data_IF_321163717767
#
_entry.id   IF_321163717767
#
_cell.length_a   1.000
_cell.length_b   1.000
_cell.length_c   1.000
_cell.angle_alpha   90.00
_cell.angle_beta   90.00
_cell.angle_gamma   90.00
#
_symmetry.space_group_name_H-M   'P 1'
#
loop_
_entity.id
_entity.type
_entity.pdbx_description
1 polymer ?
#
# COMPACT_ATOMS: atom_id res chain seq x y z
N UNK A 1 16.70 4.07 14.89
CA UNK A 1 16.90 5.36 15.41
C UNK A 1 15.99 5.97 16.46
N UNK A 2 15.08 5.98 16.05
CA UNK A 2 14.01 6.61 16.77
C UNK A 2 14.14 5.67 18.20
N UNK A 3 14.20 4.06 18.26
CA UNK A 3 14.10 3.52 19.52
C UNK A 3 15.14 3.41 20.14
N UNK A 4 16.65 3.61 19.49
CA UNK A 4 17.64 3.64 20.44
C UNK A 4 18.52 4.49 20.39
N UNK A 5 17.85 6.01 19.92
CA UNK A 5 18.90 7.01 20.53
C UNK A 5 17.90 8.20 20.81
N UNK A 6 18.44 9.02 21.63
CA UNK A 6 18.15 9.72 22.18
C UNK A 6 17.46 11.02 21.41
N UNK A 7 16.19 12.01 21.31
CA UNK A 7 16.16 13.11 20.27
C UNK A 7 17.31 14.22 19.51
N UNK A 8 18.18 14.30 20.59
CA UNK A 8 19.83 15.09 20.11
C UNK A 8 20.33 14.37 19.19
N UNK A 9 20.46 13.39 19.37
CA UNK A 9 21.42 12.17 18.90
C UNK A 9 20.62 11.83 17.13
N UNK A 10 19.46 11.47 17.41
CA UNK A 10 18.72 11.36 16.02
C UNK A 10 18.86 12.72 15.30
N UNK A 11 18.68 14.04 15.40
CA UNK A 11 18.70 15.07 14.79
C UNK A 11 20.40 15.28 14.04
N UNK A 12 21.36 14.96 15.30
CA UNK A 12 22.42 15.07 14.63
C UNK A 12 23.14 13.74 13.46
N UNK A 13 22.86 12.64 13.62
CA UNK A 13 22.65 11.51 12.46
C UNK A 13 21.98 11.81 10.92
N UNK A 14 21.13 12.44 11.77
CA UNK A 14 19.78 12.61 10.46
C UNK A 14 20.58 13.71 9.85
N UNK A 15 21.17 14.45 10.70
CA UNK A 15 21.30 15.98 9.48
C UNK A 15 22.94 15.34 9.25
N UNK A 16 23.85 14.84 9.51
CA UNK A 16 24.90 14.40 9.05
C UNK A 16 24.74 13.74 7.63
N UNK A 17 23.54 12.60 7.61
CA UNK A 17 23.48 11.86 6.68
C UNK A 17 22.54 13.28 5.52
N UNK A 18 21.94 13.92 5.82
CA UNK A 18 21.58 15.13 4.75
C UNK A 18 22.80 16.10 3.98
N UNK A 19 23.79 16.26 5.27
CA UNK A 19 24.82 17.05 4.99
C UNK A 19 25.61 15.97 3.92
N UNK A 20 25.67 14.79 4.46
CA UNK A 20 26.51 13.73 3.19
C UNK A 20 25.56 13.72 1.88
N UNK A 21 24.56 13.81 2.11
CA UNK A 21 23.01 13.59 0.59
C UNK A 21 23.42 14.72 -0.31
N UNK A 22 23.78 16.25 0.33
CA UNK A 22 24.58 17.06 -0.35
C UNK A 22 25.42 17.00 -1.36
N UNK A 23 26.35 16.16 -0.68
CA UNK A 23 27.94 15.95 -1.43
C UNK A 23 27.56 15.11 -2.69
N UNK A 24 26.72 14.27 -3.05
CA UNK A 24 26.41 13.33 -4.03
C UNK A 24 25.60 14.15 -5.08
N UNK A 25 25.22 15.31 -5.03
CA UNK A 25 24.89 16.47 -5.96
C UNK A 25 25.80 16.81 -6.89
N UNK A 26 25.54 17.23 -8.39
CA UNK A 26 24.25 16.81 -8.92
C UNK A 26 24.42 15.22 -9.06
N UNK A 27 22.65 14.52 -9.30
CA UNK A 27 22.43 13.32 -9.51
C UNK A 27 22.90 12.95 -10.66
N UNK A 28 23.78 12.81 -11.00
CA UNK A 28 24.30 12.14 -12.38
C UNK A 28 24.98 10.64 -12.35
N UNK A 29 24.28 9.69 -13.30
CA UNK A 29 25.55 8.29 -12.97
C UNK A 29 27.01 8.33 -13.85
N UNK A 30 27.83 7.93 -13.21
CA UNK A 30 29.08 8.23 -13.59
C UNK A 30 29.15 7.38 -14.43
N UNK A 31 29.88 7.84 -15.69
CA UNK A 31 30.21 7.39 -17.03
C UNK A 31 31.36 5.94 -16.69
N UNK A 32 31.92 5.55 -15.59
CA UNK A 32 32.43 4.39 -15.41
C UNK A 32 31.07 3.11 -14.94
N UNK A 33 29.94 3.88 -14.72
CA UNK A 33 28.99 2.88 -14.65
C UNK A 33 28.71 2.20 -15.66
N UNK A 34 28.25 2.93 -16.81
CA UNK A 34 27.91 2.57 -18.46
C UNK A 34 27.94 1.00 -18.50
N UNK A 35 27.14 0.12 -18.32
CA UNK A 35 27.25 -1.30 -18.86
C UNK A 35 28.67 -1.64 -20.08
N UNK A 36 29.10 -2.47 -20.02
CA UNK A 36 29.79 -3.04 -20.73
C UNK A 36 29.24 -4.11 -21.47
N UNK A 37 28.33 -4.75 -21.72
CA UNK A 37 27.63 -5.47 -22.31
C UNK A 37 27.65 -6.87 -21.61
N UNK A 38 28.21 -7.37 -20.85
CA UNK A 38 28.53 -8.89 -20.17
C UNK A 38 28.36 -8.86 -19.01
N UNK A 39 27.46 -7.93 -18.34
CA UNK A 39 27.10 -8.09 -17.01
C UNK A 39 25.44 -8.24 -16.91
N UNK A 40 25.08 -8.76 -15.62
CA UNK A 40 23.85 -9.45 -15.63
C UNK A 40 22.83 -7.62 -15.16
N UNK A 41 22.02 -7.78 -15.96
CA UNK A 41 21.08 -6.05 -15.80
C UNK A 41 20.79 -5.73 -15.04
N UNK A 42 19.88 -6.56 -14.08
CA UNK A 42 19.40 -6.09 -12.78
C UNK A 42 20.41 -5.85 -12.20
N UNK A 43 22.05 -6.39 -11.44
CA UNK A 43 22.40 -5.67 -11.14
C UNK A 43 23.28 -4.75 -11.60
N UNK A 44 23.61 -4.47 -12.47
CA UNK A 44 23.90 -3.24 -13.13
C UNK A 44 23.08 -1.63 -12.62
N UNK A 45 21.84 -2.17 -12.78
CA UNK A 45 20.82 -1.67 -12.79
C UNK A 45 20.48 -0.90 -11.17
N UNK A 46 20.82 -2.13 -9.89
CA UNK A 46 20.69 -1.54 -8.95
C UNK A 46 21.84 -0.90 -8.65
N UNK A 47 23.43 -1.32 -8.80
CA UNK A 47 24.65 -0.43 -8.93
C UNK A 47 24.34 0.76 -9.19
N UNK A 48 24.04 1.78 -10.10
CA UNK A 48 23.67 2.71 -10.73
C UNK A 48 23.00 3.15 -9.95
N UNK A 49 21.93 2.64 -9.55
CA UNK A 49 20.76 3.53 -8.76
C UNK A 49 21.05 3.59 -7.89
N UNK A 50 22.04 2.78 -6.45
CA UNK A 50 22.56 2.90 -5.60
C UNK A 50 23.26 4.23 -5.38
N UNK A 51 24.21 4.04 -6.25
CA UNK A 51 25.51 5.33 -6.62
C UNK A 51 25.14 6.44 -6.81
N UNK A 52 24.18 7.06 -7.79
CA UNK A 52 23.57 7.75 -7.79
C UNK A 52 22.61 8.57 -7.28
N UNK A 53 21.70 7.64 -6.92
CA UNK A 53 20.53 8.46 -6.32
C UNK A 53 20.12 7.55 -4.66
N UNK A 54 21.07 6.71 -4.34
CA UNK A 54 20.64 5.81 -3.16
C UNK A 54 20.89 6.49 -1.85
N UNK A 55 21.74 7.74 -1.60
CA UNK A 55 21.92 8.27 0.09
C UNK A 55 20.79 9.71 -0.55
N UNK A 56 20.54 10.16 -1.26
CA UNK A 56 19.67 11.14 -1.48
C UNK A 56 17.90 10.68 -0.95
N UNK A 57 17.71 9.28 -1.58
CA UNK A 57 16.50 8.76 -1.50
C UNK A 57 16.47 8.02 0.03
N UNK A 58 17.34 7.64 0.42
CA UNK A 58 17.34 7.03 1.82
C UNK A 58 17.29 8.00 3.04
N UNK A 59 17.45 9.61 2.37
CA UNK A 59 17.74 10.15 3.51
C UNK A 59 16.01 11.27 3.43
N UNK A 60 15.44 11.29 2.04
CA UNK A 60 14.39 11.98 2.02
C UNK A 60 13.05 10.55 2.41
N UNK A 61 13.45 9.79 1.99
CA UNK A 61 12.46 8.23 2.88
C UNK A 61 12.33 7.89 3.80
N UNK A 62 13.42 8.27 4.90
CA UNK A 62 13.18 8.06 6.26
C UNK A 62 13.08 9.66 6.88
N UNK A 63 12.98 10.62 6.40
CA UNK A 63 12.50 11.97 6.92
C UNK A 63 11.34 12.25 7.45
N UNK A 64 9.88 11.64 6.24
CA UNK A 64 9.21 11.70 7.01
C UNK A 64 8.36 11.02 7.90
N UNK A 65 8.60 9.70 8.22
CA UNK A 65 8.80 8.87 9.61
C UNK A 65 9.39 9.43 10.97
N UNK A 66 10.44 9.97 10.59
CA UNK A 66 11.19 11.04 11.86
C UNK A 66 10.91 12.24 12.04
N UNK A 67 10.25 13.15 11.24
CA UNK A 67 9.56 14.24 11.48
C UNK A 67 8.06 14.31 12.43
N UNK A 68 7.74 12.87 11.98
CA UNK A 68 6.04 12.45 12.35
C UNK A 68 6.23 12.12 13.95
N UNK A 69 7.24 11.57 14.05
CA UNK A 69 7.88 11.03 15.35
C UNK A 69 8.24 12.62 16.26
N UNK A 70 8.29 13.13 15.58
CA UNK A 70 9.33 14.47 16.26
C UNK A 70 8.30 15.44 16.54
N UNK A 71 7.23 15.33 15.52
CA UNK A 71 6.21 16.24 15.84
C UNK A 71 5.23 15.86 17.01
N UNK A 72 5.09 14.57 16.97
CA UNK A 72 4.37 13.76 18.20
C UNK A 72 4.93 14.17 19.65
N UNK A 73 5.75 14.12 19.65
CA UNK A 73 7.26 14.64 20.97
C UNK A 73 6.66 15.98 21.72
N UNK A 74 6.68 17.08 20.34
CA UNK A 74 6.95 18.24 20.12
C UNK A 74 5.42 19.06 20.37
N UNK A 75 4.04 17.82 20.15
CA UNK A 75 2.62 18.21 20.10
C UNK A 75 1.97 17.28 20.53
N UNK A 76 2.31 16.72 22.26
CA UNK A 76 0.94 15.95 22.78
C UNK A 76 -0.48 15.90 22.15
N UNK A 77 -1.04 15.03 22.12
CA UNK A 77 -2.18 14.93 21.70
C UNK A 77 -3.00 15.33 20.23
N UNK A 78 -2.06 16.23 19.72
CA UNK A 78 -1.82 15.87 18.07
C UNK A 78 -1.69 15.11 17.33
N UNK A 79 -2.44 14.57 16.40
CA UNK A 79 -2.06 13.42 15.45
C UNK A 79 -1.17 13.82 14.50
N UNK A 80 -0.20 12.90 14.47
CA UNK A 80 1.21 12.83 13.46
C UNK A 80 0.27 12.21 11.98
N UNK A 81 -0.51 11.20 12.24
CA UNK A 81 -0.86 10.69 10.87
C UNK A 81 -1.32 11.39 9.83
N UNK A 82 -1.99 12.87 10.19
CA UNK A 82 -2.36 13.70 9.00
C UNK A 82 -0.87 13.99 8.09
N UNK A 83 0.14 14.03 8.87
CA UNK A 83 1.54 14.29 8.12
C UNK A 83 2.16 13.29 7.10
N UNK A 84 1.46 12.39 6.99
CA UNK A 84 1.41 10.79 5.92
C UNK A 84 0.60 11.47 4.86
N UNK A 85 -0.51 11.28 4.64
CA UNK A 85 -1.31 11.95 4.12
C UNK A 85 -1.05 13.13 3.63
N UNK A 86 -0.18 14.55 3.88
CA UNK A 86 0.23 15.59 3.44
C UNK A 86 1.38 15.28 2.52
N UNK A 87 2.20 13.81 2.85
CA UNK A 87 3.89 13.61 1.97
C UNK A 87 2.97 12.94 0.86
N UNK A 88 2.32 12.18 0.87
CA UNK A 88 1.13 11.65 -0.47
C UNK A 88 0.72 12.61 -1.15
N UNK A 89 0.13 13.31 -0.57
CA UNK A 89 -0.27 14.60 -1.65
C UNK A 89 0.63 15.43 -2.19
N UNK A 90 2.32 15.66 -1.45
CA UNK A 90 3.34 15.82 -2.40
C UNK A 90 3.77 15.25 -3.49
N UNK A 91 3.71 13.90 -3.28
CA UNK A 91 4.00 12.78 -4.29
C UNK A 91 2.87 12.78 -5.52
N UNK A 92 1.93 12.82 -4.68
CA UNK A 92 0.28 12.56 -6.24
C UNK A 92 0.95 13.94 -7.02
N UNK A 93 1.25 14.95 -6.49
CA UNK A 93 1.19 16.35 -7.28
C UNK A 93 2.94 16.06 -8.13
N UNK A 94 4.07 15.41 -7.55
CA UNK A 94 4.94 15.87 -8.05
C UNK A 94 4.75 13.87 -9.49
N UNK A 95 3.94 13.06 -9.39
CA UNK A 95 3.36 12.32 -10.08
C UNK A 95 2.99 12.78 -11.15
N UNK A 96 2.02 14.25 -11.06
CA UNK A 96 1.04 14.30 -11.96
C UNK A 96 1.84 15.46 -12.64
N UNK A 97 2.49 16.46 -11.70
CA UNK A 97 3.08 17.42 -12.36
C UNK A 97 4.61 17.28 -13.30
N UNK A 98 5.05 15.83 -12.99
CA UNK A 98 6.56 15.74 -13.74
C UNK A 98 6.05 15.59 -15.38
N UNK A 99 5.51 14.86 -15.79
CA UNK A 99 4.74 15.14 -17.13
C UNK A 99 4.31 15.71 -17.97
N UNK A 100 3.29 16.70 -17.09
CA UNK A 100 3.06 18.00 -17.58
C UNK A 100 3.61 19.27 -17.47
N UNK A 101 4.26 19.57 -16.52
CA UNK A 101 4.78 20.72 -16.01
C UNK A 101 6.50 20.62 -16.21
N UNK A 102 7.29 19.63 -16.01
CA UNK A 102 8.42 19.83 -15.74
C UNK A 102 8.91 19.05 -17.05
N UNK A 103 8.36 18.20 -17.50
CA UNK A 103 8.95 17.25 -19.03
C UNK A 103 9.25 18.29 -19.85
N UNK A 104 8.24 18.24 -20.17
CA UNK A 104 8.00 19.71 -21.35
C UNK A 104 8.64 20.58 -21.66
N UNK A 105 8.25 21.32 -20.11
CA UNK A 105 9.25 23.09 -20.25
C UNK A 105 10.61 22.30 -20.37
N UNK A 106 10.98 21.57 -19.10
CA UNK A 106 12.22 21.51 -18.93
C UNK A 106 13.63 20.68 -19.74
N UNK A 107 14.84 21.12 -19.68
CA UNK A 107 16.15 20.62 -20.04
C UNK A 107 16.12 19.46 -19.73
N UNK A 108 17.08 18.12 -19.56
CA UNK A 108 17.19 17.13 -18.68
C UNK A 108 18.22 17.95 -17.60
N UNK A 109 19.44 18.75 -17.79
CA UNK A 109 20.36 19.53 -17.42
C UNK A 109 19.64 20.60 -16.39
N UNK A 110 18.66 20.77 -16.87
CA UNK A 110 17.84 21.96 -16.20
C UNK A 110 17.09 21.55 -14.74
N UNK A 111 16.67 19.86 -15.01
CA UNK A 111 15.46 18.98 -14.22
C UNK A 111 16.89 18.77 -13.01
N UNK A 112 18.04 18.29 -13.18
CA UNK A 112 18.72 17.73 -12.79
C UNK A 112 19.32 19.27 -11.58
N UNK A 113 19.37 20.27 -12.02
CA UNK A 113 19.82 21.93 -11.05
C UNK A 113 19.03 22.20 -10.37
N UNK A 114 17.24 21.96 -11.11
CA UNK A 114 16.46 22.32 -9.99
C UNK A 114 16.18 21.57 -9.20
N UNK A 115 16.44 20.27 -9.26
CA UNK A 115 16.34 19.23 -8.16
C UNK A 115 17.40 19.33 -7.17
N UNK A 116 18.81 19.41 -7.69
CA UNK A 116 19.70 19.81 -6.74
C UNK A 116 19.42 21.12 -5.87
N UNK A 117 19.19 21.69 -6.56
CA UNK A 117 18.31 23.39 -5.51
C UNK A 117 17.87 22.97 -4.60
N UNK A 118 16.75 22.17 -4.89
CA UNK A 118 15.34 21.66 -4.23
C UNK A 118 16.16 20.65 -2.45
N UNK A 119 16.71 20.18 -3.22
CA UNK A 119 17.71 19.39 -2.38
C UNK A 119 18.44 19.98 -1.01
N UNK A 120 18.61 20.95 -1.57
CA UNK A 120 19.60 21.86 -0.65
C UNK A 120 18.26 22.66 0.32
N UNK A 121 17.28 23.11 -0.23
CA UNK A 121 16.53 23.74 0.07
C UNK A 121 15.59 22.97 1.27
N UNK A 122 15.32 21.62 0.54
CA UNK A 122 14.90 20.82 1.93
C UNK A 122 16.03 20.46 2.87
N UNK A 123 17.18 20.45 3.13
CA UNK A 123 17.94 20.65 4.02
C UNK A 123 18.28 21.66 4.62
N UNK A 124 18.01 22.53 4.53
CA UNK A 124 17.98 23.48 4.92
C UNK A 124 16.49 23.99 5.71
N UNK A 125 15.40 23.65 5.59
CA UNK A 125 14.21 23.55 6.18
C UNK A 125 14.33 22.16 7.16
N UNK A 126 14.77 20.88 7.17
CA UNK A 126 15.07 19.98 7.93
C UNK A 126 15.91 20.60 8.89
N UNK A 127 16.96 21.51 8.83
CA UNK A 127 18.07 21.90 9.38
C UNK A 127 17.38 23.13 10.92
N UNK A 128 16.45 23.66 10.22
CA UNK A 128 15.86 24.68 10.85
C UNK A 128 14.73 24.01 11.78
N UNK A 129 13.78 22.84 11.06
CA UNK A 129 13.23 22.12 12.13
C UNK A 129 13.56 21.14 13.16
N UNK A 130 15.15 21.12 13.17
CA UNK A 130 16.06 19.83 13.95
C UNK A 130 16.54 21.05 14.85
N UNK A 131 16.91 22.13 14.73
CA UNK A 131 17.09 23.13 15.57
C UNK A 131 15.98 24.17 16.46
N UNK A 132 14.79 23.83 15.87
CA UNK A 132 13.56 24.50 17.25
C UNK A 132 13.14 23.68 17.95
N UNK A 133 13.33 22.08 17.55
CA UNK A 133 13.49 20.56 18.41
C UNK A 133 14.48 20.63 19.59
N UNK A 134 15.54 21.69 19.41
CA UNK A 134 16.68 21.64 21.11
C UNK A 134 16.00 22.11 22.27
N UNK A 135 14.92 22.83 21.89
CA UNK A 135 13.74 23.56 23.43
C UNK A 135 12.92 22.52 23.71
N UNK A 136 12.77 21.15 22.99
CA UNK A 136 11.78 20.13 23.67
C UNK A 136 12.36 19.84 24.93
N UNK A 137 11.69 19.40 25.90
CA UNK A 137 12.15 18.88 27.67
C UNK A 137 12.49 16.92 26.66
N UNK A 138 13.26 16.48 27.27
CA UNK A 138 13.38 15.06 27.13
C UNK A 138 12.22 14.12 28.19
N UNK A 139 11.40 14.10 27.52
CA UNK A 139 10.22 13.26 28.07
C UNK A 139 10.48 11.87 27.82
N UNK A 140 11.63 11.53 27.29
CA UNK A 140 12.18 10.33 27.09
C UNK A 140 11.66 8.76 27.77
N UNK A 141 12.06 9.33 29.16
CA UNK A 141 11.94 8.58 30.05
C UNK A 141 10.79 7.92 30.98
N UNK A 142 10.11 8.60 31.17
CA UNK A 142 8.92 8.89 31.96
C UNK A 142 7.47 8.29 30.83
N UNK A 143 7.72 8.94 29.81
CA UNK A 143 7.46 7.84 28.81
C UNK A 143 7.12 6.36 28.53
N UNK A 144 8.63 6.33 28.03
CA UNK A 144 9.00 4.63 27.75
C UNK A 144 8.23 3.83 29.18
N UNK A 145 8.33 4.19 30.07
CA UNK A 145 8.22 3.42 31.57
C UNK A 145 6.57 3.49 31.67
N UNK A 146 6.27 4.62 31.59
CA UNK A 146 4.51 4.60 31.50
C UNK A 146 3.90 3.93 30.38
N UNK A 147 4.47 3.66 29.18
CA UNK A 147 4.34 2.43 28.52
C UNK A 147 4.37 1.45 29.03
N UNK A 148 5.70 0.52 29.01
CA UNK A 148 6.03 -0.37 29.40
C UNK A 148 4.84 -0.86 30.49
N UNK A 149 4.54 -0.20 31.43
CA UNK A 149 3.48 -0.26 32.25
C UNK A 149 1.91 -0.74 31.76
N UNK A 150 1.81 0.24 31.30
CA UNK A 150 0.24 0.10 30.39
C UNK A 150 0.13 -1.36 29.68
N UNK A 151 1.61 -1.34 28.84
CA UNK A 151 1.49 -2.93 27.97
C UNK A 151 1.46 -3.85 28.37
N UNK A 152 1.86 -4.03 29.71
CA UNK A 152 2.10 -5.05 30.58
C UNK A 152 0.84 -5.91 30.81
N UNK A 153 -0.58 -5.46 30.22
CA UNK A 153 -1.86 -5.71 31.74
C UNK A 153 -2.91 -6.74 30.98
N UNK A 154 -3.13 -6.34 29.63
CA UNK A 154 -3.84 -6.69 29.08
C UNK A 154 -4.25 -7.28 27.52
N UNK A 155 -2.91 -7.14 26.89
CA UNK A 155 -2.61 -7.54 25.47
C UNK A 155 -2.22 -9.39 25.54
N UNK A 156 -2.78 -9.72 24.41
CA UNK A 156 -2.37 -11.48 24.67
C UNK A 156 -1.46 -11.31 23.38
N UNK A 157 -0.03 -12.17 23.71
CA UNK A 157 1.03 -12.05 22.66
C UNK A 157 0.76 -12.46 21.30
N UNK A 158 -0.42 -13.10 21.10
CA UNK A 158 -1.46 -13.56 19.78
C UNK A 158 -2.08 -12.52 19.18
N UNK A 159 -2.58 -11.66 19.65
CA UNK A 159 -3.39 -9.84 19.25
C UNK A 159 -1.99 -9.76 18.93
N UNK A 160 -1.14 -8.79 19.55
CA UNK A 160 0.30 -8.41 18.73
C UNK A 160 0.40 -8.56 17.63
N UNK A 161 0.96 -9.86 17.90
CA UNK A 161 1.56 -10.66 16.74
C UNK A 161 0.50 -10.80 15.00
N UNK A 162 -0.88 -11.06 15.46
CA UNK A 162 -1.62 -10.70 14.33
C UNK A 162 -1.67 -9.10 14.16
N UNK A 163 -1.78 -7.80 14.77
CA UNK A 163 -1.60 -6.77 14.09
C UNK A 163 -0.15 -6.41 13.53
N UNK A 164 0.75 -7.35 14.05
CA UNK A 164 2.09 -7.15 13.12
C UNK A 164 1.68 -7.51 12.17
N UNK A 165 1.38 -8.75 11.76
CA UNK A 165 1.02 -9.00 10.63
C UNK A 165 0.12 -8.56 9.86
N UNK A 166 -0.64 -8.06 10.14
CA UNK A 166 -2.03 -7.16 9.61
C UNK A 166 -0.78 -5.96 8.71
N UNK A 167 -0.27 -4.76 9.79
CA UNK A 167 0.72 -4.00 9.40
C UNK A 167 1.56 -4.27 7.82
N UNK A 168 2.04 -5.80 7.88
CA UNK A 168 2.73 -6.23 6.67
C UNK A 168 1.98 -6.25 5.83
N UNK A 169 1.14 -7.45 6.01
CA UNK A 169 0.22 -7.73 5.04
C UNK A 169 -0.97 -6.82 4.25
N UNK A 170 -1.39 -6.06 4.67
CA UNK A 170 -2.46 -4.94 4.34
C UNK A 170 -1.68 -4.22 3.17
N UNK A 171 -0.52 -3.30 3.46
CA UNK A 171 0.48 -3.14 2.23
C UNK A 171 0.82 -3.52 1.09
N UNK A 172 1.20 -4.81 1.76
CA UNK A 172 1.60 -5.48 0.90
C UNK A 172 0.59 -6.11 -0.25
N UNK A 173 -0.73 -6.48 0.03
CA UNK A 173 -1.81 -6.40 -0.73
C UNK A 173 -2.32 -5.33 -1.77
N UNK A 174 -2.27 -4.11 -0.53
CA UNK A 174 -2.09 -2.82 -1.61
C UNK A 174 -1.59 -2.96 -2.34
N UNK A 175 -0.18 -3.00 -2.31
CA UNK A 175 1.19 -3.13 -3.62
C UNK A 175 0.82 -3.61 -4.99
N UNK A 176 0.87 -5.37 -3.95
CA UNK A 176 0.71 -5.76 -5.11
C UNK A 176 -0.49 -6.03 -6.02
N UNK A 177 -1.81 -5.39 -5.31
CA UNK A 177 -3.04 -5.55 -6.88
C UNK A 177 -2.78 -4.31 -7.48
N UNK A 178 -1.91 -3.09 -7.03
CA UNK A 178 -1.53 -2.17 -7.95
C UNK A 178 -1.04 -2.24 -8.90
N UNK A 179 -0.04 -3.14 -8.62
CA UNK A 179 1.08 -3.59 -9.51
C UNK A 179 0.38 -4.39 -10.82
N UNK A 180 -0.33 -5.55 -10.22
CA UNK A 180 -1.33 -6.98 -10.86
C UNK A 180 -2.21 -5.51 -11.70
N UNK A 181 -3.00 -4.50 -11.47
CA UNK A 181 -3.89 -3.93 -12.04
C UNK A 181 -3.11 -2.88 -13.06
N UNK A 182 -2.12 -2.64 -12.72
CA UNK A 182 -1.09 -1.85 -13.77
C UNK A 182 -0.73 -2.40 -14.91
N UNK A 183 0.16 -3.68 -14.29
CA UNK A 183 0.28 -4.90 -15.33
C UNK A 183 -0.58 -5.66 -16.19
N UNK A 184 -1.75 -5.29 -15.97
CA UNK A 184 -3.47 -5.52 -16.33
C UNK A 184 -3.90 -4.61 -17.52
N UNK A 185 -3.55 -3.15 -17.04
CA UNK A 185 -4.08 -2.40 -17.80
C UNK A 185 -2.85 -2.01 -19.12
N UNK A 186 -1.82 -2.06 -18.75
CA UNK A 186 -1.03 -1.85 -19.71
C UNK A 186 -0.46 -2.80 -20.89
N UNK A 187 -0.88 -4.09 -21.00
CA UNK A 187 -0.53 -5.56 -21.41
C UNK A 187 -2.15 -5.56 -22.49
N UNK A 188 -3.36 -5.59 -22.12
CA UNK A 188 -4.84 -5.96 -22.88
C UNK A 188 -4.84 -4.67 -23.40
N UNK A 189 -4.12 -3.29 -22.96
CA UNK A 189 -4.38 -1.86 -23.87
C UNK A 189 -3.34 -1.83 -24.54
N UNK A 190 -3.60 -1.24 -25.59
CA UNK A 190 -2.74 -0.65 -26.67
C UNK A 190 -1.71 0.69 -25.44
N UNK A 191 -0.25 0.47 -25.89
CA UNK A 191 0.63 1.22 -25.06
C UNK A 191 0.12 2.84 -25.26
N UNK A 192 -0.79 3.04 -24.37
CA UNK A 192 -1.01 4.53 -23.96
C UNK A 192 -0.07 5.46 -23.30
N UNK A 193 0.30 6.46 -23.41
CA UNK A 193 1.51 6.74 -22.85
C UNK A 193 0.36 7.53 -21.70
N UNK A 194 1.15 7.27 -20.12
CA UNK A 194 1.03 7.58 -18.99
C UNK A 194 0.13 6.60 -18.26
N UNK A 195 -0.64 5.63 -18.94
CA UNK A 195 -2.22 4.92 -18.35
C UNK A 195 -1.66 4.33 -17.02
N UNK A 196 0.11 4.01 -17.14
CA UNK A 196 0.41 3.63 -15.60
C UNK A 196 0.56 4.30 -14.49
N UNK A 197 0.53 5.54 -15.03
CA UNK A 197 0.17 6.91 -13.77
C UNK A 197 -1.13 6.88 -12.91
N UNK A 198 -2.38 6.29 -14.03
CA UNK A 198 -3.59 6.33 -13.17
C UNK A 198 -3.59 5.12 -12.42
N UNK A 199 -2.87 4.33 -11.90
CA UNK A 199 -3.60 2.83 -10.93
C UNK A 199 -2.63 4.18 -9.64
N UNK A 200 -1.17 4.86 -10.03
CA UNK A 200 -0.59 4.82 -8.75
C UNK A 200 -1.16 6.24 -8.36
N UNK A 201 -1.89 6.85 -9.58
CA UNK A 201 -2.69 8.21 -8.21
C UNK A 201 -3.44 7.79 -7.83
N UNK A 202 -4.56 6.56 -8.38
CA UNK A 202 -5.48 6.57 -6.98
C UNK A 202 -5.05 5.53 -5.96
N UNK A 203 -4.16 5.09 -5.80
CA UNK A 203 -3.02 4.04 -4.77
C UNK A 203 -3.03 5.53 -4.03
N UNK A 204 -2.22 6.33 -4.76
CA UNK A 204 -2.02 7.88 -3.40
C UNK A 204 -3.24 8.30 -3.09
N UNK A 205 -4.08 8.60 -3.54
CA UNK A 205 -5.40 9.20 -3.77
C UNK A 205 -6.30 8.47 -2.56
N UNK A 206 -6.13 6.79 -2.25
CA UNK A 206 -6.52 6.06 -1.52
C UNK A 206 -6.17 5.85 -0.14
N UNK A 207 -3.91 6.53 -0.08
CA UNK A 207 -3.23 6.89 1.13
C UNK A 207 -4.13 8.39 1.86
N UNK A 208 -4.12 9.02 1.21
CA UNK A 208 -4.18 10.64 1.26
C UNK A 208 -6.01 10.02 2.27
N UNK A 209 -6.52 9.88 1.70
CA UNK A 209 -8.15 9.87 1.73
C UNK A 209 -7.96 8.97 3.27
N UNK A 210 -7.67 7.73 3.48
CA UNK A 210 -7.58 7.28 4.54
C UNK A 210 -6.82 7.91 5.98
N UNK A 211 -5.69 8.40 5.22
CA UNK A 211 -4.87 8.83 6.81
C UNK A 211 -5.44 10.27 7.11
N UNK A 212 -6.13 10.89 6.08
CA UNK A 212 -6.71 12.35 6.47
C UNK A 212 -7.55 12.22 7.90
N UNK A 213 -8.19 10.81 8.01
CA UNK A 213 -9.53 11.05 9.17
C UNK A 213 -10.03 9.83 8.94
N UNK A 214 -10.80 8.59 10.41
CA UNK A 214 -11.63 7.74 10.12
C UNK A 214 -12.28 7.73 9.09
N UNK A 215 -13.20 8.89 9.29
CA UNK A 215 -14.34 9.21 8.69
C UNK A 215 -14.98 8.78 7.36
N UNK A 216 -13.85 8.47 6.47
CA UNK A 216 -13.63 8.43 5.36
C UNK A 216 -13.86 7.09 5.04
N UNK A 217 -13.12 6.31 5.57
CA UNK A 217 -13.46 4.65 5.20
C UNK A 217 -14.38 4.27 6.26
N UNK A 218 -15.79 3.90 5.41
CA UNK A 218 -16.84 3.08 6.15
C UNK A 218 -16.94 1.77 5.78
N UNK A 219 -16.79 0.74 6.79
CA UNK A 219 -16.82 -0.57 5.89
C UNK A 219 -18.00 -1.08 5.36
N UNK A 220 -19.36 -0.80 5.92
CA UNK A 220 -20.37 -0.93 5.74
C UNK A 220 -21.05 -0.85 3.77
N UNK A 221 -19.99 0.52 3.48
CA UNK A 221 -20.11 1.07 2.01
C UNK A 221 -18.92 0.24 1.14
N UNK A 222 -17.61 0.15 1.45
CA UNK A 222 -16.44 0.21 0.73
C UNK A 222 -16.64 -1.64 0.88
N UNK A 223 -16.73 -2.30 1.41
CA UNK A 223 -17.21 -3.68 1.44
C UNK A 223 -17.94 -4.43 0.15
N UNK A 224 -19.31 -4.27 0.14
CA UNK A 224 -20.33 -4.33 -0.89
C UNK A 224 -19.77 -3.91 -1.96
N UNK A 225 -19.44 -2.71 -1.95
CA UNK A 225 -18.81 -2.07 -2.99
C UNK A 225 -18.39 -2.87 -3.86
N UNK A 226 -17.04 -3.15 -3.23
CA UNK A 226 -15.81 -4.31 -3.78
C UNK A 226 -16.31 -5.13 -4.22
N UNK A 227 -17.54 -6.18 -3.44
CA UNK A 227 -18.02 -7.41 -4.42
C UNK A 227 -19.12 -7.32 -5.32
N UNK A 228 -19.57 -5.83 -5.66
CA UNK A 228 -20.30 -5.27 -6.94
C UNK A 228 -19.01 -5.54 -7.58
N UNK A 229 -17.72 -4.60 -7.60
CA UNK A 229 -17.33 -4.54 -8.95
C UNK A 229 -15.78 -5.83 -8.90
N UNK A 230 -16.30 -6.61 -7.97
CA UNK A 230 -15.41 -8.20 -8.85
C UNK A 230 -16.01 -8.52 -9.83
N UNK A 231 -17.91 -8.60 -9.40
CA UNK A 231 -18.18 -8.98 -10.48
C UNK A 231 -18.19 -8.49 -11.53
N UNK A 232 -18.04 -7.03 -11.39
CA UNK A 232 -17.50 -6.42 -12.78
C UNK A 232 -16.53 -6.48 -13.39
N UNK A 233 -15.56 -7.19 -12.52
CA UNK A 233 -14.10 -7.44 -13.02
C UNK A 233 -14.19 -8.53 -13.73
N UNK A 234 -14.88 -9.58 -13.27
CA UNK A 234 -14.88 -10.85 -13.79
C UNK A 234 -15.89 -11.22 -15.56
N UNK A 235 -16.80 -10.02 -15.06
CA UNK A 235 -18.09 -10.00 -15.89
C UNK A 235 -17.05 -9.28 -17.19
N UNK A 236 -15.79 -8.35 -17.32
CA UNK A 236 -14.86 -7.96 -18.20
C UNK A 236 -14.15 -8.73 -18.99
N UNK A 237 -13.49 -9.53 -17.71
CA UNK A 237 -12.47 -10.59 -17.85
C UNK A 237 -13.31 -11.67 -18.97
N UNK A 238 -14.41 -12.40 -18.99
CA UNK A 238 -15.44 -13.24 -19.52
C UNK A 238 -15.83 -12.66 -21.05
N UNK A 239 -16.25 -11.29 -21.15
CA UNK A 239 -16.30 -10.66 -21.95
C UNK A 239 -14.99 -9.94 -22.97
N UNK A 240 -14.22 -10.15 -22.67
CA UNK A 240 -12.53 -9.69 -22.90
C UNK A 240 -12.90 -8.62 -24.36
N UNK A 241 -12.34 -8.43 -25.15
CA UNK A 241 -11.82 -7.56 -26.06
C UNK A 241 -13.75 -6.86 -26.57
N UNK A 242 -14.14 -7.53 -26.17
CA UNK A 242 -15.43 -6.79 -26.55
C UNK A 242 -16.31 -5.90 -25.86
N UNK A 243 -15.69 -5.85 -24.54
CA UNK A 243 -15.85 -4.72 -23.32
C UNK A 243 -15.13 -3.31 -23.66
N UNK A 244 -16.33 -2.30 -24.72
CA UNK A 244 -15.05 -0.77 -24.54
C UNK A 244 -13.98 -0.56 -23.40
N UNK A 245 -13.00 -0.40 -24.28
CA UNK A 245 -11.47 -0.02 -23.34
C UNK A 245 -12.27 1.33 -21.93
N UNK A 246 -12.56 2.04 -22.29
CA UNK A 246 -12.76 3.06 -21.35
C UNK A 246 -14.03 2.15 -20.15
N UNK A 247 -14.49 0.98 -20.35
CA UNK A 247 -15.46 0.43 -19.61
C UNK A 247 -14.33 -0.43 -18.75
N UNK A 248 -13.57 -0.98 -19.53
CA UNK A 248 -12.66 -1.92 -18.64
C UNK A 248 -11.43 -1.26 -17.90
N UNK A 249 -11.01 -0.17 -18.34
CA UNK A 249 -10.33 0.73 -17.16
C UNK A 249 -10.83 1.61 -16.21
N UNK A 250 -12.19 1.52 -16.25
CA UNK A 250 -13.25 2.34 -14.78
C UNK A 250 -13.23 0.96 -14.53
N UNK A 251 -13.62 -0.25 -14.25
CA UNK A 251 -13.93 -1.57 -13.67
C UNK A 251 -12.42 -2.09 -12.97
N UNK A 252 -11.23 -1.99 -13.69
CA UNK A 252 -10.15 -2.21 -12.90
C UNK A 252 -9.72 -1.23 -12.05
N UNK A 253 -9.68 -0.18 -12.77
CA UNK A 253 -9.39 1.18 -11.60
C UNK A 253 -10.08 1.62 -10.22
N UNK A 254 -11.66 0.96 -10.63
CA UNK A 254 -12.32 1.31 -9.56
C UNK A 254 -12.71 0.16 -8.35
N UNK A 255 -11.89 -1.05 -9.07
CA UNK A 255 -11.14 -2.53 -8.14
C UNK A 255 -10.32 -2.09 -7.76
N UNK A 256 -9.09 -1.74 -7.75
CA UNK A 256 -8.17 -1.00 -7.54
C UNK A 256 -8.63 0.09 -6.31
N UNK A 257 -9.24 0.84 -6.92
CA UNK A 257 -9.10 2.16 -5.68
C UNK A 257 -10.09 1.84 -4.40
N UNK A 258 -11.14 0.86 -4.41
CA UNK A 258 -12.17 0.20 -3.22
C UNK A 258 -11.19 -0.73 -2.89
N UNK A 259 -10.49 -1.78 -3.36
CA UNK A 259 -9.56 -2.97 -2.86
C UNK A 259 -7.96 -1.85 -1.64
N UNK A 260 -7.89 -0.80 -2.61
CA UNK A 260 -7.01 -0.05 -1.56
C UNK A 260 -7.39 1.11 -0.91
N UNK A 261 -8.47 1.11 -0.44
CA UNK A 261 -9.64 2.22 0.20
C UNK A 261 -9.94 1.14 1.53
N UNK A 262 -9.97 -0.23 1.19
CA UNK A 262 -10.27 -1.37 2.05
C UNK A 262 -8.89 -1.44 2.83
N UNK A 263 -7.74 -1.63 2.74
CA UNK A 263 -6.26 -2.37 2.81
C UNK A 263 -5.71 -0.80 4.00
N UNK A 264 -5.81 0.43 2.73
CA UNK A 264 -5.05 1.41 3.65
C UNK A 264 -6.27 2.27 4.84
N UNK A 265 -7.48 1.86 4.59
CA UNK A 265 -8.59 2.27 5.98
C UNK A 265 -8.29 0.98 6.85
N UNK A 266 -8.01 0.13 6.45
CA UNK A 266 -7.95 -1.26 7.76
C UNK A 266 -6.54 -0.67 8.60
N UNK A 267 -5.67 -0.32 8.03
CA UNK A 267 -4.47 0.05 8.16
C UNK A 267 -4.38 0.78 9.34
N UNK A 268 -5.23 2.28 9.02
CA UNK A 268 -5.34 3.27 9.41
C UNK A 268 -6.22 3.05 11.04
N UNK A 269 -6.99 2.03 10.66
CA UNK A 269 -7.99 1.68 12.41
C UNK A 269 -7.20 1.34 13.26
N UNK A 270 -5.77 0.09 12.73
CA UNK A 270 -4.89 -0.52 13.08
C UNK A 270 -3.77 0.18 13.80
N UNK A 271 -3.95 1.50 13.67
CA UNK A 271 -2.66 2.29 14.17
C UNK A 271 -2.12 2.58 15.53
N UNK A 272 -0.81 2.23 16.06
CA UNK A 272 -0.62 2.00 17.04
C UNK A 272 -0.68 3.78 17.84
N UNK A 273 -0.82 3.92 19.49
CA UNK A 273 -0.32 5.25 19.72
C UNK A 273 0.98 5.46 18.84
N UNK A 274 1.47 6.78 19.26
CA UNK A 274 2.75 7.61 18.36
C UNK A 274 3.86 7.22 18.85
N UNK A 275 4.03 6.36 20.15
CA UNK A 275 5.24 5.97 20.65
C UNK A 275 5.54 4.59 19.42
N UNK A 276 5.01 4.10 18.86
CA UNK A 276 5.24 2.99 17.95
C UNK A 276 5.39 3.28 16.95
N UNK A 277 5.26 4.54 16.29
CA UNK A 277 5.12 5.09 14.87
C UNK A 277 5.86 4.83 13.85
N UNK A 278 7.40 4.97 14.30
CA UNK A 278 8.06 4.35 13.28
C UNK A 278 7.94 3.00 13.38
N UNK A 279 7.90 2.23 13.77
CA UNK A 279 8.00 0.37 13.64
C UNK A 279 6.40 0.29 12.70
N UNK A 280 5.72 1.43 13.16
CA UNK A 280 4.66 1.38 11.57
C UNK A 280 4.69 1.33 11.00
N UNK A 281 5.27 2.46 10.37
CA UNK A 281 5.92 3.02 8.94
C UNK A 281 6.66 2.09 8.36
N UNK A 282 7.96 1.72 9.46
CA UNK A 282 8.60 0.17 8.99
C UNK A 282 8.00 -0.95 8.47
N UNK A 283 6.86 -1.21 8.83
CA UNK A 283 6.29 -2.35 8.58
C UNK A 283 5.68 -1.81 7.02
N UNK A 284 5.00 -0.81 7.78
CA UNK A 284 4.23 -0.15 6.08
C UNK A 284 4.79 -0.61 5.16
N UNK A 285 6.16 -0.05 4.99
CA UNK A 285 7.45 -0.01 3.64
C UNK A 285 7.69 -1.18 3.52
N UNK A 286 8.09 -2.05 4.74
CA UNK A 286 8.49 -3.43 4.49
C UNK A 286 7.22 -4.29 3.66
N UNK A 287 6.17 -4.11 4.22
CA UNK A 287 5.02 -4.56 3.36
C UNK A 287 4.50 -4.72 1.80
N UNK A 288 4.69 -3.03 1.49
CA UNK A 288 4.90 -2.52 0.66
C UNK A 288 6.28 -3.34 -0.51
N UNK A 289 6.87 -3.07 0.09
CA UNK A 289 8.27 -3.63 -0.96
C UNK A 289 8.00 -5.69 -1.04
N UNK A 290 7.25 -6.09 0.32
CA UNK A 290 7.05 -7.22 0.05
C UNK A 290 6.34 -7.77 -0.98
N UNK A 291 4.37 -7.16 -1.38
CA UNK A 291 3.86 -6.99 -2.45
C UNK A 291 4.05 -6.63 -3.79
N UNK A 292 5.16 -5.73 -4.03
CA UNK A 292 6.48 -5.44 -5.20
C UNK A 292 7.26 -6.76 -5.56
N UNK A 293 8.10 -7.12 -4.42
CA UNK A 293 8.58 -7.78 -4.95
C UNK A 293 8.12 -9.45 -5.28
N UNK A 294 6.72 -9.82 -4.84
CA UNK A 294 5.80 -10.55 -5.14
C UNK A 294 5.41 -10.47 -6.68
N UNK A 295 5.38 -9.73 -6.94
CA UNK A 295 4.43 -9.10 -8.56
C UNK A 295 5.64 -8.90 -9.06
N UNK A 296 7.00 -8.31 -9.08
CA UNK A 296 7.94 -8.17 -9.87
C UNK A 296 8.98 -9.35 -10.05
N UNK A 297 9.14 -10.05 -9.58
CA UNK A 297 10.03 -11.06 -9.08
C UNK A 297 9.60 -12.72 -8.68
N UNK A 298 8.27 -12.88 -8.12
CA UNK A 298 7.84 -14.26 -7.84
C UNK A 298 6.96 -14.69 -8.60
N UNK A 299 5.90 -13.92 -8.90
CA UNK A 299 4.56 -14.06 -9.80
C UNK A 299 5.26 -14.60 -11.37
N UNK A 300 6.40 -13.43 -11.82
CA UNK A 300 6.65 -14.09 -13.06
C UNK A 300 7.76 -15.53 -13.12
N UNK A 301 8.04 -15.95 -12.22
CA UNK A 301 8.70 -17.09 -12.05
C UNK A 301 7.80 -18.41 -11.57
N UNK A 302 6.38 -18.29 -11.14
CA UNK A 302 5.67 -18.93 -10.40
C UNK A 302 4.58 -19.05 -11.88
N UNK A 303 4.26 -18.01 -12.44
CA UNK A 303 2.91 -18.37 -12.95
C UNK A 303 3.04 -17.71 -14.33
N UNK A 304 2.54 -18.43 -15.60
CA UNK A 304 2.86 -18.26 -16.99
C UNK A 304 1.56 -17.03 -17.55
N UNK A 305 0.72 -16.61 -16.49
CA UNK A 305 -0.08 -15.56 -16.97
C UNK A 305 -0.17 -14.55 -15.56
N UNK A 306 -0.91 -13.49 -15.60
CA UNK A 306 -1.18 -12.56 -14.84
C UNK A 306 -1.60 -12.59 -13.53
N UNK A 307 -2.09 -14.20 -13.00
CA UNK A 307 -2.35 -14.57 -11.92
C UNK A 307 -1.97 -13.59 -10.36
N UNK A 308 -0.89 -13.17 -10.58
CA UNK A 308 -1.05 -11.89 -9.21
C UNK A 308 -2.04 -10.85 -8.98
N UNK A 309 -3.03 -10.46 -10.00
CA UNK A 309 -3.97 -9.72 -9.90
C UNK A 309 -5.20 -10.19 -9.06
N UNK A 310 -5.55 -11.43 -9.44
CA UNK A 310 -6.43 -12.46 -8.66
C UNK A 310 -5.89 -12.92 -7.49
N UNK A 311 -4.96 -13.40 -7.59
CA UNK A 311 -4.45 -13.36 -5.84
C UNK A 311 -4.49 -12.12 -5.34
N UNK A 312 -4.23 -10.91 -5.47
CA UNK A 312 -4.31 -9.95 -4.30
C UNK A 312 -5.96 -9.93 -4.46
N UNK A 313 -6.51 -9.57 -5.60
CA UNK A 313 -8.20 -9.50 -5.23
C UNK A 313 -8.36 -10.34 -4.04
N UNK A 314 -8.19 -11.62 -4.19
CA UNK A 314 -8.90 -12.80 -3.48
C UNK A 314 -7.66 -12.52 -1.73
N UNK A 315 -6.96 -11.79 -1.48
CA UNK A 315 -5.88 -11.67 -0.75
C UNK A 315 -6.81 -10.46 0.34
N UNK A 316 -7.10 -9.17 -0.57
CA UNK A 316 -8.22 -8.07 -0.23
C UNK A 316 -9.18 -8.79 1.02
N UNK A 317 -9.95 -9.56 -0.24
CA UNK A 317 -10.75 -10.10 0.81
C UNK A 317 -10.77 -10.97 2.06
N UNK A 318 -9.98 -11.77 1.92
CA UNK A 318 -9.06 -12.82 2.79
C UNK A 318 -8.54 -11.89 4.48
N UNK A 319 -8.38 -10.76 4.00
CA UNK A 319 -7.64 -9.93 4.80
C UNK A 319 -8.77 -9.12 5.45
N UNK A 320 -9.86 -8.62 5.10
CA UNK A 320 -10.98 -8.07 5.28
C UNK A 320 -11.41 -8.68 6.43
N UNK A 321 -12.03 -10.68 6.15
CA UNK A 321 -12.21 -11.26 6.91
C UNK A 321 -11.56 -11.89 8.27
N UNK A 322 -10.16 -11.86 8.02
CA UNK A 322 -9.07 -11.79 9.23
C UNK A 322 -9.47 -11.03 10.21
N UNK A 323 -9.22 -9.44 9.47
CA UNK A 323 -9.64 -8.29 10.56
C UNK A 323 -10.67 -7.88 11.04
N UNK A 324 -12.00 -8.37 10.77
CA UNK A 324 -12.82 -8.62 11.26
C UNK A 324 -13.19 -9.74 12.34
N UNK A 325 -12.26 -11.01 12.13
CA UNK A 325 -12.50 -11.71 13.40
C UNK A 325 -11.62 -11.20 14.65
N UNK A 326 -10.92 -10.27 14.77
CA UNK A 326 -10.00 -9.99 15.29
C UNK A 326 -10.73 -9.09 16.51
N UNK A 327 -11.94 -8.47 15.64
CA UNK A 327 -12.44 -7.34 16.78
C UNK A 327 -14.04 -7.64 16.84
N UNK A 328 -14.19 -8.53 17.03
CA UNK A 328 -15.72 -9.25 17.56
C UNK A 328 -16.73 -8.09 17.75
N UNK A 329 -16.41 -7.11 18.79
CA UNK A 329 -17.21 -6.03 19.42
C UNK A 329 -17.20 -4.61 18.30
N UNK A 330 -16.27 -4.60 17.54
CA UNK A 330 -16.85 -3.76 16.61
C UNK A 330 -18.20 -3.51 15.48
N UNK A 331 -18.02 -5.10 15.54
CA UNK A 331 -19.47 -6.07 14.59
C UNK A 331 -20.90 -5.42 15.01
N UNK A 332 -20.77 -4.93 16.77
CA UNK A 332 -21.97 -4.02 17.63
C UNK A 332 -22.04 -2.95 17.76
N UNK A 333 -20.15 -2.35 17.61
CA UNK A 333 -20.24 -0.94 18.13
C UNK A 333 -20.53 -0.44 17.14
N UNK A 334 -21.23 -0.16 15.69
CA UNK A 334 -21.42 0.88 15.16
C UNK A 334 -22.33 2.07 15.69
N UNK A 335 -21.52 3.25 16.34
CA UNK A 335 -21.79 4.15 16.48
C UNK A 335 -22.04 5.42 15.68
N UNK A 336 -22.80 5.41 14.91
CA UNK A 336 -23.52 6.14 13.79
C UNK A 336 -23.13 7.67 14.11
N UNK A 337 -21.98 8.05 14.11
CA UNK A 337 -21.24 9.31 14.29
C UNK A 337 -21.77 10.39 13.55
N UNK A 338 -22.46 10.01 12.34
CA UNK A 338 -22.89 10.91 11.32
C UNK A 338 -24.28 11.50 10.78
N UNK A 339 -24.65 10.56 11.55
CA UNK A 339 -26.59 10.84 11.10
C UNK A 339 -27.33 10.94 12.92
N UNK A 340 -27.14 12.10 12.92
CA UNK A 340 -28.10 12.99 14.08
C UNK A 340 -29.35 12.97 13.54
N UNK A 341 -30.07 12.88 12.85
CA UNK A 341 -31.00 12.82 11.76
C UNK A 341 -32.15 11.72 12.61
N UNK A 342 -31.66 10.26 12.34
CA UNK A 342 -32.03 9.08 12.54
C UNK A 342 -32.62 8.90 13.78
N UNK A 343 -32.04 9.04 14.68
CA UNK A 343 -32.15 9.19 16.05
C UNK A 343 -33.31 9.27 17.13
N UNK A 344 -34.07 9.88 15.83
CA UNK A 344 -35.80 9.63 16.45
C UNK A 344 -36.52 8.39 16.69
N UNK A 345 -35.69 7.39 15.61
CA UNK A 345 -36.44 6.08 15.65
C UNK A 345 -35.74 5.03 16.62
N UNK A 346 -36.10 5.09 18.04
CA UNK A 346 -35.50 3.70 18.67
C UNK A 346 -36.28 2.62 18.57
N UNK A 347 -37.37 2.50 17.80
CA UNK A 347 -38.14 1.39 17.91
C UNK A 347 -38.05 0.64 16.55
N UNK A 348 -37.11 1.42 16.08
CA UNK A 348 -36.91 0.36 14.73
C UNK A 348 -35.09 -0.02 14.29
N UNK A 349 -34.08 0.49 15.58
CA UNK A 349 -32.76 0.39 15.85
C UNK A 349 -32.89 -1.63 16.21
N UNK A 350 -33.55 -2.12 16.88
CA UNK A 350 -33.31 -3.63 17.20
C UNK A 350 -33.87 -4.37 15.81
N UNK A 351 -34.66 -4.05 14.78
CA UNK A 351 -34.97 -4.38 13.71
C UNK A 351 -33.73 -4.26 12.77
N UNK A 352 -33.24 -2.93 13.14
CA UNK A 352 -32.10 -2.40 11.94
C UNK A 352 -31.42 -3.15 12.37
N UNK A 353 -30.55 -3.52 13.77
CA UNK A 353 -29.50 -4.38 14.14
C UNK A 353 -29.51 -6.48 13.36
N UNK A 354 -30.70 -6.45 13.70
CA UNK A 354 -31.24 -8.12 13.49
C UNK A 354 -31.00 -7.71 11.59
N UNK A 355 -31.39 -6.95 10.87
CA UNK A 355 -31.12 -6.63 9.50
C UNK A 355 -29.96 -6.60 9.32
N UNK A 356 -29.15 -5.68 10.08
CA UNK A 356 -27.48 -5.69 9.87
C UNK A 356 -26.77 -6.81 9.77
N UNK A 357 -27.47 -7.90 10.75
CA UNK A 357 -26.29 -9.02 11.34
C UNK A 357 -26.80 -10.42 9.53
N UNK A 358 -27.90 -9.96 9.39
CA UNK A 358 -28.21 -10.83 8.24
C UNK A 358 -27.54 -9.90 7.11
N UNK A 359 -26.79 -8.54 6.73
CA UNK A 359 -26.60 -8.15 5.74
C UNK A 359 -24.71 -8.53 5.63
N UNK A 360 -24.33 -8.45 7.35
CA UNK A 360 -23.48 -8.35 7.50
C UNK A 360 -23.08 -10.34 7.07
N UNK A 361 -23.70 -11.21 7.29
CA UNK A 361 -23.66 -12.38 6.79
C UNK A 361 -23.65 -12.79 5.98
N UNK A 362 -24.38 -12.17 4.90
CA UNK A 362 -25.19 -12.20 3.49
C UNK A 362 -23.77 -11.86 2.55
N UNK A 363 -23.36 -10.63 3.41
CA UNK A 363 -21.91 -10.35 2.70
C UNK A 363 -20.70 -10.80 3.09
N UNK A 364 -20.75 -11.81 4.04
CA UNK A 364 -19.90 -12.68 4.23
C UNK A 364 -20.00 -13.87 3.07
N UNK A 365 -21.36 -14.70 3.01
CA UNK A 365 -21.39 -15.68 2.24
C UNK A 365 -21.70 -14.89 0.58
N UNK A 366 -21.51 -13.76 0.28
CA UNK A 366 -21.84 -13.33 -0.45
C UNK A 366 -20.05 -13.05 -1.30
N UNK A 367 -19.26 -12.65 -0.47
CA UNK A 367 -18.00 -12.96 -0.94
C UNK A 367 -17.48 -14.31 -0.48
N UNK A 368 -17.67 -15.40 -0.11
CA UNK A 368 -17.15 -16.24 -0.33
C UNK A 368 -17.94 -17.31 -1.61
N UNK A 369 -18.87 -16.82 -2.05
CA UNK A 369 -19.63 -17.37 -3.03
C UNK A 369 -18.83 -16.97 -4.27
N UNK A 370 -18.11 -15.32 -4.19
CA UNK A 370 -17.61 -14.86 -5.33
C UNK A 370 -16.22 -15.32 -5.18
N UNK A 371 -15.42 -15.59 -4.39
CA UNK A 371 -14.66 -16.66 -4.53
C UNK A 371 -14.54 -17.66 -4.98
N UNK A 372 -16.01 -18.56 -4.48
CA UNK A 372 -15.80 -19.51 -5.08
C UNK A 372 -16.32 -19.59 -6.85
N UNK A 373 -17.16 -18.79 -7.39
CA UNK A 373 -17.11 -18.31 -8.40
C UNK A 373 -16.20 -17.82 -9.09
N UNK A 374 -15.28 -16.99 -8.81
CA UNK A 374 -14.35 -16.64 -8.96
C UNK A 374 -13.07 -17.89 -9.91
N UNK A 375 -12.88 -18.95 -8.49
CA UNK A 375 -12.31 -19.93 -8.66
C UNK A 375 -12.93 -21.16 -9.88
N UNK A 376 -14.53 -21.09 -9.65
CA UNK A 376 -14.95 -21.47 -11.08
C UNK A 376 -14.80 -21.37 -12.52
N UNK A 377 -15.22 -20.00 -12.31
CA UNK A 377 -15.12 -19.34 -13.49
C UNK A 377 -13.72 -18.99 -14.22
N UNK A 378 -12.47 -19.11 -13.43
CA UNK A 378 -11.03 -19.21 -13.82
C UNK A 378 -11.00 -20.83 -14.14
N UNK A 379 -11.15 -21.76 -13.95
CA UNK A 379 -11.12 -22.82 -14.33
C UNK A 379 -11.73 -23.03 -15.76
N UNK A 380 -12.93 -22.81 -15.81
CA UNK A 380 -13.63 -22.45 -17.02
C UNK A 380 -13.44 -21.81 -18.23
N UNK A 381 -12.23 -20.61 -17.93
CA UNK A 381 -11.75 -19.57 -18.49
C UNK A 381 -10.21 -20.36 -18.38
N UNK A 382 -9.72 -20.63 -18.02
CA UNK A 382 -8.65 -21.72 -18.53
C UNK A 382 -8.82 -22.89 -19.74
N UNK A 383 -10.12 -23.60 -19.46
CA UNK A 383 -10.51 -24.70 -20.42
C UNK A 383 -11.20 -23.72 -21.95
N UNK A 384 -11.33 -22.48 -21.71
CA UNK A 384 -12.23 -21.59 -22.91
C UNK A 384 -11.00 -20.96 -23.53
N UNK A 385 -10.44 -20.02 -23.13
CA UNK A 385 -9.37 -19.34 -23.48
C UNK A 385 -7.95 -19.99 -24.65
N UNK A 386 -7.83 -21.06 -24.06
CA UNK A 386 -6.34 -21.58 -24.18
C UNK A 386 -6.97 -22.63 -25.34
N UNK A 387 -8.38 -23.12 -25.92
CA UNK A 387 -8.57 -23.86 -26.97
C UNK A 387 -8.34 -25.19 -26.83
N UNK A 388 -7.26 -25.22 -25.58
CA UNK A 388 -6.62 -26.54 -26.00
C UNK A 388 -6.38 -27.69 -24.56
N UNK A 389 -6.86 -28.79 -24.94
CA UNK A 389 -7.45 -29.83 -23.65
C UNK A 389 -5.72 -29.72 -22.81
N UNK A 390 -5.97 -29.16 -21.45
CA UNK A 390 -5.24 -28.79 -20.36
C UNK A 390 -4.19 -30.31 -20.35
N UNK A 391 -4.47 -30.95 -20.91
CA UNK A 391 -3.81 -32.45 -21.22
C UNK A 391 -3.14 -32.94 -22.01
N UNK A 392 -2.99 -32.06 -23.31
CA UNK A 392 -2.08 -31.72 -24.47
C UNK A 392 -0.97 -30.68 -23.84
N UNK A 393 -1.83 -29.40 -23.74
CA UNK A 393 -0.89 -28.33 -23.13
C UNK A 393 0.23 -28.61 -21.50
N UNK A 394 0.02 -29.48 -21.07
CA UNK A 394 0.74 -29.58 -19.58
C UNK A 394 1.84 -31.50 -20.02
N UNK A 395 1.39 -31.93 -21.14
CA UNK A 395 1.82 -33.18 -21.42
C UNK A 395 1.88 -33.69 -20.46
N UNK A 396 1.00 -33.60 -19.56
CA UNK A 396 0.91 -34.67 -18.13
C UNK A 396 0.90 -35.83 -18.19
N UNK A 397 0.22 -36.16 -19.09
CA UNK A 397 -0.17 -38.16 -19.30
C UNK A 397 0.86 -38.25 -18.67
N UNK A 398 2.33 -38.00 -18.48
CA UNK A 398 3.79 -38.66 -18.12
C UNK A 398 4.31 -38.42 -16.58
N UNK A 399 3.88 -37.49 -15.87
CA UNK A 399 4.17 -37.13 -14.69
C UNK A 399 4.11 -37.81 -13.92
N UNK A 400 4.75 -38.41 -12.76
CA UNK A 400 4.94 -39.15 -11.81
C UNK A 400 4.02 -38.24 -10.57
N UNK A 401 2.95 -38.74 -9.67
CA UNK A 401 2.13 -38.78 -8.77
C UNK A 401 2.53 -37.42 -7.85
N UNK A 402 3.90 -37.44 -7.44
CA UNK A 402 4.60 -36.46 -6.73
C UNK A 402 4.11 -34.69 -7.17
N UNK A 403 4.01 -34.41 -8.98
CA UNK A 403 3.82 -33.56 -8.96
C UNK A 403 2.75 -33.18 -9.22
N UNK A 404 1.57 -33.82 -9.20
CA UNK A 404 0.55 -33.45 -9.14
C UNK A 404 -0.25 -32.67 -7.93
N UNK A 405 0.97 -33.16 -6.27
CA UNK A 405 0.31 -32.49 -5.30
C UNK A 405 1.04 -31.02 -5.47
N UNK A 406 2.44 -30.55 -6.53
CA UNK A 406 2.37 -29.48 -6.56
C UNK A 406 1.73 -28.46 -6.70
N UNK A 407 1.06 -28.86 -8.42
CA UNK A 407 0.37 -27.99 -9.02
C UNK A 407 -0.89 -27.59 -8.28
N UNK A 408 -1.64 -28.82 -7.18
CA UNK A 408 -2.66 -28.28 -6.61
C UNK A 408 -2.54 -27.43 -5.39
N UNK A 409 -1.26 -26.67 -5.12
CA UNK A 409 -0.59 -26.08 -4.46
C UNK A 409 -0.32 -24.81 -4.46
N UNK A 410 -0.57 -24.59 -5.82
CA UNK A 410 -0.10 -23.67 -6.80
C UNK A 410 -1.36 -23.12 -7.02
#
# INVERSE_FOLDING_TARGET
VNRFLPLRKQVIVHGVLLLLAIITLPITPSESLKPTGNELPTVQILLVLTQSIGLPYLVLSTTSPLVQAWFAKAHPGRSPYRLYALSNVGSLLALLGFPFLVEPWMTRTAQINWWSLGMVFYVLVCGYLAWSLRSVPNLDKDEAKKEKARLGENESRLRRLAILGFWLALPACGTAILMGTTNKLCQDMAVVPFLWMLPLALYLVTFIISFHGSRWYIREVYIPLLVLLWAGVLWVMFKGVVVHIIGQILVFCGALFLSCMICHGELYRLRPEPARLTMYYLTISAGGALGGLFVALLAPMLFHGYWEYHISLWAVGLLVLMVQGLNPEDLTAVKWRGLSLLRSYSGSLAICSRYFKIIISSTLIAQVLTVLVSLWAMEKMVDFTIGVNISEWLQISDLPGEQWIRLLLI
#
